data_IF_782387000952
#
_entry.id   IF_782387000952
#
_cell.length_a   1.000
_cell.length_b   1.000
_cell.length_c   1.000
_cell.angle_alpha   90.00
_cell.angle_beta   90.00
_cell.angle_gamma   90.00
#
_symmetry.space_group_name_H-M   'P 1'
#
loop_
_entity.id
_entity.type
_entity.pdbx_description
1 polymer ?
#
# COMPACT_ATOMS: atom_id res chain seq x y z
N UNK A 1 -21.49 -3.99 15.79
CA UNK A 1 -21.31 -3.99 14.34
C UNK A 1 -22.31 -3.51 13.39
N UNK A 2 -23.37 -2.59 13.96
CA UNK A 2 -23.82 -1.84 12.77
C UNK A 2 -22.86 -0.81 12.22
N UNK A 3 -22.16 0.05 13.32
CA UNK A 3 -21.33 1.27 12.53
C UNK A 3 -20.18 0.58 11.56
N UNK A 4 -19.22 -0.58 12.50
CA UNK A 4 -17.99 -0.50 11.48
C UNK A 4 -19.00 -1.12 10.11
N UNK A 5 -19.91 -2.03 10.31
CA UNK A 5 -20.53 -2.61 8.78
C UNK A 5 -21.58 -1.31 7.63
N UNK A 6 -22.06 -0.48 8.38
CA UNK A 6 -22.03 0.73 7.37
C UNK A 6 -20.68 1.33 6.78
N UNK A 7 -20.01 1.57 7.91
CA UNK A 7 -18.57 2.68 7.27
C UNK A 7 -17.92 1.82 6.12
N UNK A 8 -18.06 0.30 6.29
CA UNK A 8 -17.31 -0.44 5.43
C UNK A 8 -18.18 -0.63 3.75
N UNK A 9 -19.29 -0.48 4.14
CA UNK A 9 -20.17 -0.89 2.97
C UNK A 9 -20.10 0.98 2.26
N UNK A 10 -20.14 1.75 2.70
CA UNK A 10 -19.85 3.24 2.18
C UNK A 10 -18.53 3.32 1.89
N UNK A 11 -17.42 2.81 2.31
CA UNK A 11 -16.28 2.84 1.76
C UNK A 11 -15.97 1.98 0.40
N UNK A 12 -16.75 1.21 0.48
CA UNK A 12 -17.32 0.04 -0.60
C UNK A 12 -17.91 1.01 -1.78
N UNK A 13 -18.68 1.14 -1.44
CA UNK A 13 -20.01 2.07 -2.61
C UNK A 13 -18.43 3.36 -3.17
N UNK A 14 -18.47 4.56 -2.28
CA UNK A 14 -17.25 5.39 -2.64
C UNK A 14 -16.06 5.05 -3.17
N UNK A 15 -15.11 3.85 -3.14
CA UNK A 15 -14.24 3.35 -4.11
C UNK A 15 -15.00 2.64 -5.63
N UNK A 16 -15.98 2.76 -5.86
CA UNK A 16 -16.59 2.04 -7.15
C UNK A 16 -16.83 3.51 -7.52
N UNK A 17 -17.98 4.36 -7.00
CA UNK A 17 -18.44 5.11 -7.51
C UNK A 17 -17.16 6.36 -8.16
N UNK A 18 -15.84 6.46 -7.50
CA UNK A 18 -14.85 6.94 -7.86
C UNK A 18 -14.33 6.25 -9.38
N UNK A 19 -14.53 5.04 -9.80
CA UNK A 19 -14.14 4.97 -10.87
C UNK A 19 -15.03 5.74 -12.23
N UNK A 20 -15.89 6.33 -11.72
CA UNK A 20 -17.16 6.71 -12.69
C UNK A 20 -17.08 8.31 -12.54
N UNK A 21 -16.46 8.81 -11.50
CA UNK A 21 -16.42 10.40 -10.93
C UNK A 21 -16.16 11.21 -12.42
N UNK A 22 -15.95 10.98 -13.53
CA UNK A 22 -16.20 12.16 -14.80
C UNK A 22 -15.16 12.89 -14.61
N UNK A 23 -15.00 14.19 -13.48
CA UNK A 23 -14.17 15.15 -12.81
C UNK A 23 -13.45 14.69 -11.94
N UNK A 24 -12.10 15.44 -11.79
CA UNK A 24 -10.89 15.23 -11.05
C UNK A 24 -11.73 16.09 -9.23
N UNK A 25 -12.59 16.71 -9.40
CA UNK A 25 -12.92 17.39 -7.94
C UNK A 25 -13.74 16.49 -7.50
N UNK A 26 -14.58 15.88 -8.43
CA UNK A 26 -15.90 15.19 -7.81
C UNK A 26 -15.03 13.69 -7.36
N UNK A 27 -13.95 13.12 -8.02
CA UNK A 27 -12.80 12.11 -7.43
C UNK A 27 -12.55 12.94 -5.85
N UNK A 28 -12.02 13.87 -5.94
CA UNK A 28 -11.37 14.29 -4.92
C UNK A 28 -12.42 14.29 -3.46
N UNK A 29 -13.88 14.53 -3.95
CA UNK A 29 -14.70 14.71 -3.22
C UNK A 29 -14.78 12.99 -2.52
N UNK A 30 -14.95 12.46 -3.55
CA UNK A 30 -15.25 10.87 -2.94
C UNK A 30 -14.03 10.38 -2.18
N UNK A 31 -12.71 10.58 -2.88
CA UNK A 31 -11.89 10.47 -1.81
C UNK A 31 -11.68 10.93 -0.55
N UNK A 32 -12.54 12.06 0.03
CA UNK A 32 -12.50 12.77 1.22
C UNK A 32 -13.51 11.80 2.00
N UNK A 33 -14.41 11.49 1.56
CA UNK A 33 -15.33 10.66 1.90
C UNK A 33 -15.13 9.49 2.26
N UNK A 34 -14.40 9.07 1.25
CA UNK A 34 -13.49 7.56 1.31
C UNK A 34 -12.42 7.54 3.24
N UNK A 35 -12.14 8.86 3.50
CA UNK A 35 -11.36 8.99 4.41
C UNK A 35 -12.18 9.45 5.84
N UNK A 36 -13.23 9.71 5.74
CA UNK A 36 -13.83 9.82 6.65
C UNK A 36 -14.95 8.75 7.60
N UNK A 37 -15.30 8.06 6.08
CA UNK A 37 -15.88 6.50 6.39
C UNK A 37 -14.60 5.48 7.18
N UNK A 38 -13.05 5.82 6.95
CA UNK A 38 -12.15 5.01 7.86
C UNK A 38 -12.27 5.33 9.42
N UNK A 39 -12.64 6.54 9.59
CA UNK A 39 -12.40 7.00 10.76
C UNK A 39 -13.65 6.07 11.80
N UNK A 40 -14.69 5.39 11.72
CA UNK A 40 -15.55 4.82 12.57
C UNK A 40 -14.77 3.57 12.65
N UNK A 41 -13.76 2.86 11.56
CA UNK A 41 -13.26 1.56 11.53
C UNK A 41 -11.88 1.92 12.96
N UNK A 42 -11.66 2.88 13.18
CA UNK A 42 -10.96 3.05 14.04
C UNK A 42 -11.08 2.47 15.83
N UNK A 43 -12.86 3.09 16.04
CA UNK A 43 -13.15 3.00 16.90
C UNK A 43 -13.66 1.53 17.43
N UNK A 44 -13.90 0.82 15.92
CA UNK A 44 -14.45 -0.59 16.11
C UNK A 44 -13.55 -1.70 16.56
N UNK A 45 -12.08 -1.08 16.89
CA UNK A 45 -11.55 -1.99 17.65
C UNK A 45 -9.84 -1.77 16.96
N UNK A 46 -9.41 -0.13 17.06
CA UNK A 46 -8.14 0.63 16.58
C UNK A 46 -7.63 1.34 17.95
N UNK A 47 -6.69 2.06 17.96
CA UNK A 47 -6.56 3.20 19.14
C UNK A 47 -6.64 4.31 18.26
N UNK A 48 -7.05 5.38 18.99
CA UNK A 48 -6.93 6.51 18.56
C UNK A 48 -5.69 7.11 18.12
N UNK A 49 -4.56 6.84 18.72
CA UNK A 49 -3.09 7.19 18.69
C UNK A 49 -2.89 7.07 16.77
N UNK A 50 -3.29 5.89 16.65
CA UNK A 50 -2.76 6.03 14.84
C UNK A 50 -4.01 6.51 14.22
N UNK A 51 -5.48 6.48 15.10
CA UNK A 51 -6.54 7.97 14.56
C UNK A 51 -5.70 8.90 14.17
N UNK A 52 -5.28 9.99 15.13
CA UNK A 52 -5.22 10.93 15.20
C UNK A 52 -3.68 11.15 14.19
N UNK A 53 -2.99 10.27 13.65
CA UNK A 53 -1.54 10.72 12.60
C UNK A 53 -2.51 10.39 11.44
N UNK A 54 -3.49 9.31 10.94
CA UNK A 54 -4.30 9.24 9.96
C UNK A 54 -4.92 10.55 9.47
N UNK A 55 -5.92 11.27 10.42
CA UNK A 55 -6.23 12.38 10.13
C UNK A 55 -5.20 13.30 10.13
N UNK A 56 -4.15 14.11 10.75
CA UNK A 56 -3.25 14.95 10.19
C UNK A 56 -2.74 14.56 8.57
N UNK A 57 -2.04 13.37 8.76
CA UNK A 57 -1.60 13.26 7.00
C UNK A 57 -2.72 13.18 6.13
N UNK A 58 -3.75 13.01 6.41
CA UNK A 58 -4.99 12.90 5.17
C UNK A 58 -5.26 14.53 5.04
N UNK A 59 -5.69 14.75 6.08
CA UNK A 59 -6.28 16.25 5.89
C UNK A 59 -4.83 17.10 5.29
N UNK A 60 -3.45 16.88 5.23
CA UNK A 60 -2.62 17.34 4.80
C UNK A 60 -2.39 17.70 3.50
N UNK A 61 -2.83 15.88 2.79
CA UNK A 61 -3.15 15.81 1.45
C UNK A 61 -3.91 16.34 1.44
N UNK A 62 -5.00 16.47 1.27
CA UNK A 62 -6.12 16.97 0.88
C UNK A 62 -6.17 18.14 0.61
N UNK A 63 -5.88 18.97 1.43
CA UNK A 63 -5.49 20.42 0.83
C UNK A 63 -4.50 20.43 0.01
N UNK A 64 -3.50 19.79 -0.28
CA UNK A 64 -2.35 19.73 -1.53
C UNK A 64 -2.63 19.63 -2.92
N UNK A 65 -4.20 18.46 -2.54
CA UNK A 65 -4.46 17.67 -3.75
C UNK A 65 -5.66 19.01 -4.19
N UNK A 66 -6.21 19.58 -3.33
CA UNK A 66 -7.34 21.01 -3.76
C UNK A 66 -6.24 21.70 -4.32
N UNK A 67 -5.07 22.55 -3.60
CA UNK A 67 -4.73 23.34 -4.05
C UNK A 67 -3.97 23.61 -5.52
N UNK A 68 -3.30 21.95 -5.90
CA UNK A 68 -2.79 21.69 -7.13
C UNK A 68 -4.16 21.01 -8.21
N UNK A 69 -5.30 21.13 -7.48
CA UNK A 69 -6.37 21.24 -8.95
C UNK A 69 -6.79 22.65 -9.02
N UNK A 70 -6.97 23.75 -7.99
CA UNK A 70 -7.43 24.67 -8.30
C UNK A 70 -6.01 25.57 -9.28
N UNK A 71 -5.33 25.57 -8.94
CA UNK A 71 -3.86 26.46 -9.50
C UNK A 71 -3.21 25.67 -10.16
N UNK A 72 -3.52 25.38 -11.36
CA UNK A 72 -2.79 24.44 -12.45
C UNK A 72 -1.43 24.52 -12.82
N UNK A 73 -0.91 26.06 -12.42
CA UNK A 73 0.51 26.43 -12.67
C UNK A 73 1.48 25.56 -11.61
N UNK A 74 0.77 25.01 -10.35
CA UNK A 74 1.05 24.01 -9.64
C UNK A 74 1.09 22.56 -9.43
N UNK A 75 0.79 22.01 -10.57
CA UNK A 75 0.22 20.86 -10.92
C UNK A 75 1.11 19.85 -9.97
N UNK A 76 2.53 19.84 -9.80
CA UNK A 76 3.50 18.93 -8.73
C UNK A 76 2.55 18.84 -7.74
N UNK A 77 1.98 19.99 -6.75
CA UNK A 77 1.50 19.74 -5.81
C UNK A 77 0.43 18.55 -5.58
N UNK A 78 -0.45 18.79 -6.47
CA UNK A 78 -1.16 17.61 -6.82
C UNK A 78 -1.03 15.72 -6.53
N UNK A 79 0.37 15.85 -7.75
CA UNK A 79 1.06 14.35 -7.01
C UNK A 79 1.46 14.72 -5.81
N UNK A 80 2.03 15.54 -4.93
CA UNK A 80 2.48 15.66 -4.13
C UNK A 80 1.60 14.97 -2.91
N UNK A 81 0.34 15.42 -2.48
CA UNK A 81 -0.74 15.31 -1.91
C UNK A 81 -0.61 13.81 -2.31
N UNK A 82 -1.11 13.48 -3.19
CA UNK A 82 -1.23 11.94 -4.19
C UNK A 82 -0.26 11.11 -3.46
N UNK A 83 0.89 11.43 -3.28
CA UNK A 83 1.79 10.86 -3.27
C UNK A 83 2.08 10.50 -1.33
N UNK A 84 1.39 11.48 -0.81
CA UNK A 84 1.44 11.44 0.97
C UNK A 84 0.27 10.73 1.21
N UNK A 85 -0.85 10.50 0.59
CA UNK A 85 -1.95 9.61 0.70
C UNK A 85 -1.71 8.72 0.49
N UNK A 86 -0.99 7.68 -0.50
CA UNK A 86 -0.55 6.86 -0.67
C UNK A 86 0.35 6.02 -0.26
N UNK A 87 1.14 7.03 0.89
CA UNK A 87 2.21 6.48 1.59
C UNK A 87 3.46 6.16 0.38
N UNK A 88 3.59 6.61 -0.40
CA UNK A 88 4.53 6.72 -1.28
C UNK A 88 6.20 7.48 -0.96
N UNK A 89 6.96 7.29 -1.07
CA UNK A 89 8.38 7.89 -0.44
C UNK A 89 8.45 9.23 -0.97
N UNK A 90 8.98 10.14 -0.01
CA UNK A 90 9.33 9.71 0.90
C UNK A 90 8.57 10.14 2.27
N UNK A 91 7.27 9.83 2.15
CA UNK A 91 6.15 10.14 2.85
C UNK A 91 5.64 8.95 3.52
N UNK A 92 6.39 7.77 3.66
CA UNK A 92 6.09 6.49 4.31
C UNK A 92 6.04 6.41 5.83
N UNK A 93 6.29 7.22 6.63
CA UNK A 93 6.67 7.26 8.26
C UNK A 93 4.87 7.32 8.77
N UNK A 94 4.20 8.00 8.11
CA UNK A 94 3.01 7.78 8.60
C UNK A 94 1.80 6.39 8.24
N UNK A 95 2.51 5.66 7.55
CA UNK A 95 1.75 4.55 7.19
C UNK A 95 2.07 3.67 8.34
N UNK A 96 3.48 3.68 8.62
CA UNK A 96 3.91 2.82 10.37
C UNK A 96 2.90 3.08 11.58
N UNK A 97 2.69 4.89 11.44
CA UNK A 97 1.87 5.02 12.84
C UNK A 97 1.19 4.32 12.64
N UNK A 98 0.28 4.94 11.19
CA UNK A 98 -1.30 4.57 11.55
C UNK A 98 -1.27 3.09 11.74
N UNK A 99 -0.86 2.44 10.76
CA UNK A 99 -1.03 0.18 10.79
C UNK A 99 -0.78 0.12 12.19
N UNK A 100 0.91 0.42 13.08
CA UNK A 100 1.26 -0.36 14.12
C UNK A 100 0.28 0.18 14.92
N UNK A 101 0.19 1.58 15.40
CA UNK A 101 -0.49 1.94 16.97
C UNK A 101 -2.24 1.93 16.67
N UNK A 102 -2.79 1.47 15.54
CA UNK A 102 -4.20 0.99 15.27
C UNK A 102 -4.22 -0.11 16.10
N UNK A 103 -3.47 -1.30 15.73
CA UNK A 103 -3.22 -2.46 16.67
C UNK A 103 -4.69 -3.31 15.80
N UNK A 104 -5.52 -3.04 14.70
CA UNK A 104 -6.24 -3.45 14.12
C UNK A 104 -6.40 -4.20 12.52
N UNK A 105 -6.31 -4.93 12.28
CA UNK A 105 -6.07 -6.14 11.13
C UNK A 105 -7.50 -5.48 10.15
N UNK A 106 -8.40 -5.19 10.36
CA UNK A 106 -9.59 -4.44 10.00
C UNK A 106 -9.16 -3.05 8.92
N UNK A 107 -8.71 -2.05 10.20
CA UNK A 107 -7.90 -1.27 9.45
C UNK A 107 -6.90 -0.92 8.30
N UNK A 108 -6.20 -2.18 8.96
CA UNK A 108 -5.18 -2.66 8.00
C UNK A 108 -5.41 -2.64 6.50
N UNK A 109 -6.59 -3.63 6.49
CA UNK A 109 -6.91 -4.20 5.35
C UNK A 109 -7.97 -3.27 4.20
N UNK A 110 -8.25 -2.16 5.36
CA UNK A 110 -9.09 -1.22 4.63
C UNK A 110 -7.59 -0.61 3.96
N UNK A 111 -6.78 0.28 4.57
CA UNK A 111 -5.50 0.95 4.03
C UNK A 111 -5.11 0.04 2.91
N UNK A 112 -4.62 -0.70 3.31
CA UNK A 112 -4.06 -1.37 2.51
C UNK A 112 -4.56 -2.03 0.99
N UNK A 113 -5.90 -2.35 0.99
CA UNK A 113 -6.20 -2.76 -0.17
C UNK A 113 -7.65 -1.99 -0.86
N UNK A 114 -8.32 -1.40 0.01
CA UNK A 114 -9.61 -0.87 -0.58
C UNK A 114 -8.94 0.61 -1.18
N UNK A 115 -7.72 1.21 -0.19
CA UNK A 115 -7.59 2.43 -1.19
C UNK A 115 -6.59 2.58 -2.04
N UNK A 116 -6.33 1.14 -2.66
CA UNK A 116 -6.27 1.20 -4.66
C UNK A 116 -6.26 0.85 -5.12
N UNK A 117 -8.24 0.62 -4.76
CA UNK A 117 -9.08 0.89 -6.05
C UNK A 117 -9.36 2.42 -6.68
N UNK A 118 -8.73 2.98 -5.23
CA UNK A 118 -9.03 4.37 -5.99
C UNK A 118 -7.94 5.06 -6.92
N UNK A 119 -6.37 4.16 -7.18
CA UNK A 119 -5.34 4.43 -7.75
C UNK A 119 -5.52 4.12 -9.85
N UNK A 120 -6.40 3.07 -9.68
CA UNK A 120 -7.15 2.82 -10.99
C UNK A 120 -7.60 4.23 -11.80
N UNK A 121 -8.66 5.02 -11.04
CA UNK A 121 -8.78 5.98 -11.91
C UNK A 121 -8.03 7.12 -12.14
N UNK A 122 -7.16 7.29 -11.02
CA UNK A 122 -5.78 8.62 -10.84
C UNK A 122 -4.62 8.44 -12.03
N UNK A 123 -4.57 6.86 -12.11
CA UNK A 123 -3.33 6.84 -13.36
C UNK A 123 -3.97 7.57 -14.39
N UNK A 124 -5.39 7.12 -15.28
CA UNK A 124 -5.63 7.93 -16.11
C UNK A 124 -5.58 9.45 -16.48
N UNK A 125 -5.69 9.98 -15.25
CA UNK A 125 -5.60 11.32 -15.27
C UNK A 125 -3.70 11.70 -15.38
N UNK A 126 -2.86 10.66 -14.66
CA UNK A 126 -1.85 11.01 -14.54
C UNK A 126 -0.77 10.55 -15.94
N UNK A 127 -1.23 10.42 -16.93
CA UNK A 127 -0.25 9.78 -18.18
C UNK A 127 1.00 10.34 -18.49
N UNK A 128 0.64 11.72 -18.38
CA UNK A 128 1.74 12.91 -18.83
C UNK A 128 2.26 13.20 -17.65
N UNK A 129 2.37 12.37 -16.59
CA UNK A 129 3.55 12.94 -15.55
C UNK A 129 4.98 12.04 -16.36
N UNK A 130 6.33 13.21 -15.82
CA UNK A 130 7.25 12.36 -16.46
C UNK A 130 7.74 10.67 -15.40
N UNK A 131 7.63 9.89 -16.20
CA UNK A 131 7.61 8.27 -15.36
C UNK A 131 9.05 8.49 -14.88
N UNK A 132 10.56 9.00 -15.39
CA UNK A 132 11.66 8.79 -14.66
C UNK A 132 11.71 9.36 -13.26
N UNK A 133 11.22 10.34 -12.93
CA UNK A 133 11.48 10.81 -11.68
C UNK A 133 10.73 9.95 -10.96
N UNK A 134 9.61 9.80 -11.21
CA UNK A 134 8.34 8.50 -10.27
C UNK A 134 9.26 6.74 -10.77
N UNK A 135 9.72 6.50 -11.37
CA UNK A 135 10.38 5.56 -11.77
C UNK A 135 11.95 5.49 -10.24
N UNK A 136 12.72 7.09 -10.03
CA UNK A 136 13.84 6.72 -9.33
C UNK A 136 13.48 6.83 -7.71
N UNK A 137 12.36 7.49 -7.45
CA UNK A 137 11.45 6.95 -6.36
C UNK A 137 10.81 6.11 -5.59
N UNK A 138 10.02 5.47 -6.63
CA UNK A 138 9.98 3.67 -6.46
C UNK A 138 11.09 2.88 -6.58
N UNK A 139 12.76 3.06 -7.01
CA UNK A 139 13.81 2.25 -6.43
C UNK A 139 14.24 2.80 -5.05
N UNK A 140 14.42 3.82 -5.05
CA UNK A 140 14.84 4.29 -3.47
C UNK A 140 13.80 3.91 -2.49
N UNK A 141 12.82 3.91 -2.87
CA UNK A 141 11.33 3.17 -1.85
C UNK A 141 11.50 1.75 -1.92
N UNK A 142 12.10 0.95 -2.55
CA UNK A 142 12.22 -0.54 -2.71
C UNK A 142 12.96 -0.74 -1.80
N UNK A 143 14.52 0.07 -1.62
CA UNK A 143 15.48 -0.22 -1.46
C UNK A 143 15.35 0.16 0.25
N UNK A 144 14.46 0.96 0.52
CA UNK A 144 14.53 1.58 1.64
C UNK A 144 13.96 0.58 2.73
N UNK A 145 12.70 0.11 2.05
CA UNK A 145 11.83 -0.77 2.59
C UNK A 145 12.41 -2.46 2.94
N UNK A 146 13.20 -2.21 1.57
CA UNK A 146 13.94 -3.82 1.69
C UNK A 146 14.61 -3.98 2.83
N UNK A 147 15.64 -2.92 2.89
CA UNK A 147 16.60 -3.05 4.27
C UNK A 147 15.98 -2.89 5.58
N UNK A 148 14.63 -2.23 5.32
CA UNK A 148 13.66 -1.98 6.96
C UNK A 148 13.27 -3.54 7.36
N UNK A 149 13.04 -4.57 6.58
CA UNK A 149 12.97 -5.75 6.66
C UNK A 149 13.84 -6.12 7.95
N UNK A 150 15.16 -6.08 8.06
CA UNK A 150 16.13 -6.55 8.77
C UNK A 150 16.46 -5.81 9.95
N UNK A 151 15.84 -4.28 10.24
CA UNK A 151 16.19 -3.52 10.57
C UNK A 151 15.11 -3.44 11.79
N UNK A 152 13.54 -3.22 11.35
CA UNK A 152 12.89 -2.25 12.12
C UNK A 152 11.49 -3.65 12.26
N UNK A 153 11.74 -4.55 11.83
CA UNK A 153 10.48 -5.79 11.91
C UNK A 153 9.87 -6.42 13.37
N UNK A 154 9.65 -5.51 14.16
CA UNK A 154 9.41 -5.85 15.36
C UNK A 154 8.19 -6.58 15.54
N UNK A 155 7.02 -6.50 15.00
CA UNK A 155 5.59 -7.10 15.04
C UNK A 155 4.98 -7.37 13.37
N UNK A 156 3.87 -8.41 13.38
CA UNK A 156 4.01 -8.70 12.22
C UNK A 156 2.90 -7.13 10.99
N UNK A 157 2.55 -6.73 12.12
CA UNK A 157 1.97 -5.48 11.75
C UNK A 157 3.39 -4.53 10.80
N UNK A 158 4.55 -4.77 11.68
CA UNK A 158 5.61 -3.79 10.58
C UNK A 158 6.13 -4.62 9.56
N UNK A 159 5.80 -6.09 9.67
CA UNK A 159 5.98 -6.66 8.45
C UNK A 159 4.52 -7.03 7.32
N UNK A 160 3.57 -6.45 6.88
CA UNK A 160 2.82 -6.71 6.97
C UNK A 160 2.66 -4.78 6.06
N UNK A 161 3.34 -3.90 6.97
CA UNK A 161 3.39 -2.24 6.19
C UNK A 161 4.71 -2.43 5.34
N UNK A 162 5.61 -3.17 5.51
CA UNK A 162 6.98 -3.27 4.56
C UNK A 162 6.67 -3.75 3.05
N UNK A 163 5.79 -5.12 2.87
CA UNK A 163 5.33 -5.70 2.12
C UNK A 163 4.26 -4.77 1.31
N UNK A 164 3.17 -4.11 1.79
CA UNK A 164 2.26 -3.09 1.83
C UNK A 164 2.90 -2.10 1.13
N UNK A 165 3.47 -1.43 1.42
CA UNK A 165 4.64 0.13 0.62
C UNK A 165 5.58 -0.70 -0.40
N UNK A 166 5.53 -1.79 -0.51
CA UNK A 166 6.58 -2.18 -1.84
C UNK A 166 5.49 -2.20 -2.74
N UNK A 167 4.41 -3.16 -2.61
CA UNK A 167 3.69 -3.29 -3.57
C UNK A 167 2.87 -1.92 -3.76
N UNK A 168 2.37 -1.13 -2.59
CA UNK A 168 1.80 0.08 -3.54
C UNK A 168 2.84 1.06 -4.38
N UNK A 169 4.08 1.26 -4.05
CA UNK A 169 5.03 2.12 -5.08
C UNK A 169 5.03 1.06 -6.38
N UNK A 170 4.61 -0.22 -6.48
CA UNK A 170 5.35 -0.80 -7.75
C UNK A 170 3.69 -0.77 -8.38
N UNK A 171 2.95 -0.70 -7.73
CA UNK A 171 1.49 -0.47 -8.29
C UNK A 171 1.51 0.86 -9.01
N UNK A 172 2.15 1.80 -8.02
CA UNK A 172 2.11 2.94 -8.88
C UNK A 172 2.13 3.25 -9.82
N UNK A 173 3.26 3.05 -10.13
CA UNK A 173 4.53 3.12 -11.44
C UNK A 173 3.90 2.10 -11.90
N UNK A 174 3.36 1.09 -12.05
CA UNK A 174 2.72 0.38 -13.33
C UNK A 174 1.53 0.99 -13.76
N UNK A 175 0.63 1.92 -12.90
CA UNK A 175 -0.51 2.67 -13.06
C UNK A 175 0.21 3.06 -14.54
N UNK A 176 1.28 3.97 -14.23
CA UNK A 176 2.03 5.30 -15.37
C UNK A 176 2.34 4.36 -16.72
N UNK A 177 3.06 2.72 -16.63
CA UNK A 177 3.63 2.07 -17.74
C UNK A 177 2.86 1.03 -18.47
N UNK A 178 1.70 0.98 -17.81
CA UNK A 178 0.90 -0.55 -18.90
C UNK A 178 -0.59 0.45 -18.71
N UNK A 179 -1.38 -0.39 -19.54
CA UNK A 179 -2.49 -0.29 -20.24
C UNK A 179 -3.29 -1.10 -18.91
N UNK A 180 -4.65 0.13 -19.07
CA UNK A 180 -5.72 -0.05 -17.92
C UNK A 180 -6.21 -1.62 -17.87
N UNK A 181 -6.28 -2.36 -18.83
CA UNK A 181 -7.02 -4.20 -19.10
C UNK A 181 -5.71 -4.56 -18.02
N UNK A 182 -4.58 -4.29 -18.21
CA UNK A 182 -3.35 -5.30 -17.73
C UNK A 182 -3.06 -4.83 -15.87
N UNK A 183 -3.82 -3.78 -16.02
CA UNK A 183 -3.41 -2.82 -14.21
C UNK A 183 -4.73 -3.24 -14.03
N UNK A 184 -5.79 -3.13 -14.22
CA UNK A 184 -7.10 -4.02 -13.20
C UNK A 184 -6.43 -5.55 -13.21
N UNK A 185 -6.26 -6.47 -13.99
CA UNK A 185 -6.06 -7.51 -13.46
C UNK A 185 -5.11 -7.57 -12.37
N UNK A 186 -4.06 -6.61 -12.49
CA UNK A 186 -2.95 -7.25 -11.63
C UNK A 186 -3.50 -6.48 -10.23
N UNK A 187 -4.76 -5.49 -9.85
CA UNK A 187 -4.87 -4.99 -8.88
C UNK A 187 -6.06 -5.96 -8.21
N UNK A 188 -6.91 -7.09 -9.41
CA UNK A 188 -7.27 -8.07 -8.72
C UNK A 188 -7.11 -9.41 -8.44
N UNK A 189 -5.53 -9.12 -8.87
CA UNK A 189 -4.51 -10.51 -8.24
C UNK A 189 -4.07 -9.87 -6.91
N UNK A 190 -3.84 -8.49 -6.77
CA UNK A 190 -3.36 -7.56 -5.58
C UNK A 190 -4.45 -8.17 -4.44
N UNK A 191 -5.46 -7.73 -4.63
CA UNK A 191 -6.99 -7.69 -3.72
C UNK A 191 -6.79 -9.26 -2.76
N UNK A 192 -7.06 -10.65 -4.03
CA UNK A 192 -7.00 -11.89 -3.56
C UNK A 192 -5.91 -12.18 -2.74
N UNK A 193 -4.39 -11.60 -3.06
CA UNK A 193 -3.70 -11.86 -2.02
C UNK A 193 -3.49 -10.97 -1.42
N UNK A 194 -3.69 -10.09 -0.93
CA UNK A 194 -3.89 -9.63 0.16
C UNK A 194 -4.53 -9.55 0.84
N UNK A 195 -6.08 -9.59 0.79
CA UNK A 195 -7.49 -9.73 1.56
C UNK A 195 -6.99 -11.36 2.27
N UNK A 196 -6.25 -12.59 1.66
CA UNK A 196 -5.82 -13.55 2.28
C UNK A 196 -4.71 -13.24 3.18
N UNK A 197 -3.71 -12.51 3.10
CA UNK A 197 -2.81 -12.52 4.06
C UNK A 197 -3.17 -12.12 4.77
N UNK A 198 -4.22 -11.11 5.12
CA UNK A 198 -4.60 -10.06 6.68
C UNK A 198 -5.70 -11.47 7.00
N UNK A 199 -5.85 -12.14 6.19
CA UNK A 199 -7.56 -12.90 6.93
C UNK A 199 -6.66 -14.02 7.71
N UNK A 200 -5.10 -14.39 7.28
CA UNK A 200 -4.75 -15.23 7.94
C UNK A 200 -3.78 -14.99 8.78
N UNK A 201 -3.33 -13.78 9.08
CA UNK A 201 -2.14 -12.75 10.08
C UNK A 201 -3.43 -12.37 11.18
N UNK A 202 -5.00 -12.23 10.67
CA UNK A 202 -5.74 -12.07 11.55
C UNK A 202 -6.59 -13.18 12.46
N UNK A 203 -6.38 -13.84 12.49
CA UNK A 203 -7.31 -15.52 12.90
C UNK A 203 -6.07 -16.92 12.87
N UNK A 204 -5.52 -17.10 11.25
CA UNK A 204 -5.05 -18.64 11.49
C UNK A 204 -3.72 -19.21 11.11
N UNK A 205 -2.73 -18.57 12.22
CA UNK A 205 -1.28 -18.84 12.20
C UNK A 205 -1.21 -20.49 11.64
N UNK A 206 -1.84 -21.09 10.72
CA UNK A 206 -1.32 -22.22 10.31
C UNK A 206 -0.18 -21.86 9.26
N UNK A 207 0.40 -23.32 9.40
CA UNK A 207 1.70 -23.83 8.25
C UNK A 207 1.29 -23.60 6.82
N UNK A 208 0.19 -24.34 7.07
CA UNK A 208 -0.47 -24.11 5.44
C UNK A 208 -0.54 -23.08 4.91
N UNK A 209 -1.56 -21.97 5.89
CA UNK A 209 -1.61 -20.76 5.35
C UNK A 209 -0.90 -19.70 5.37
N UNK A 210 0.50 -19.87 5.84
CA UNK A 210 1.72 -19.33 5.79
C UNK A 210 2.23 -19.29 4.54
N UNK A 211 2.28 -20.56 3.97
CA UNK A 211 3.01 -21.18 2.42
C UNK A 211 1.89 -21.11 1.58
N UNK A 212 1.22 -20.64 1.61
CA UNK A 212 0.03 -20.40 0.14
C UNK A 212 0.39 -19.03 0.31
N UNK A 213 0.34 -18.00 1.33
CA UNK A 213 -0.27 -16.40 1.14
C UNK A 213 1.32 -15.94 1.50
N UNK A 214 2.25 -16.54 2.28
CA UNK A 214 3.26 -15.10 2.45
C UNK A 214 4.45 -15.43 1.55
N UNK A 215 4.76 -16.85 1.54
CA UNK A 215 5.73 -17.45 1.15
C UNK A 215 5.40 -17.56 -0.45
N UNK A 216 6.62 -17.55 -1.59
CA UNK A 216 6.92 -17.56 -2.57
C UNK A 216 7.65 -19.17 -3.13
N UNK A 217 6.18 -19.67 -2.75
CA UNK A 217 6.64 -21.39 -3.49
C UNK A 217 6.04 -21.30 -4.79
N UNK A 218 6.21 -22.32 -5.50
CA UNK A 218 5.26 -22.96 -6.58
C UNK A 218 4.04 -23.14 -5.87
N UNK A 219 3.04 -22.64 -6.51
CA UNK A 219 1.73 -22.55 -6.53
C UNK A 219 0.79 -21.91 -5.52
N UNK A 220 1.68 -21.08 -4.86
CA UNK A 220 1.44 -19.62 -3.88
C UNK A 220 0.67 -18.77 -4.45
N UNK A 221 0.28 -17.84 -3.93
CA UNK A 221 -0.63 -16.35 -4.71
C UNK A 221 0.35 -15.90 -4.66
N UNK A 222 0.83 -15.59 -3.34
CA UNK A 222 2.61 -14.33 -3.45
C UNK A 222 3.20 -14.81 -4.72
N UNK A 223 3.54 -16.04 -5.24
CA UNK A 223 4.63 -16.35 -6.31
C UNK A 223 3.86 -15.93 -7.52
N UNK A 224 2.44 -15.98 -7.84
CA UNK A 224 1.67 -15.35 -9.00
C UNK A 224 2.12 -14.09 -8.79
N UNK A 225 1.33 -13.24 -7.67
CA UNK A 225 1.76 -11.61 -7.61
C UNK A 225 2.96 -11.08 -8.37
N UNK A 226 4.04 -11.75 -7.81
CA UNK A 226 5.61 -11.14 -7.82
C UNK A 226 5.84 -11.76 -9.35
N UNK A 227 5.31 -12.50 -10.03
CA UNK A 227 6.01 -13.12 -11.01
C UNK A 227 4.98 -12.27 -12.40
N UNK A 228 3.66 -12.00 -12.17
CA UNK A 228 3.47 -11.07 -12.73
C UNK A 228 3.59 -9.68 -12.67
N UNK A 229 3.79 -9.24 -11.78
CA UNK A 229 4.64 -7.56 -11.43
C UNK A 229 5.75 -7.55 -12.41
N UNK A 230 6.56 -8.67 -12.22
CA UNK A 230 7.74 -8.66 -12.91
C UNK A 230 7.59 -8.98 -14.37
N UNK A 231 6.69 -9.36 -14.90
CA UNK A 231 6.30 -9.11 -16.09
C UNK A 231 6.11 -8.05 -16.82
N UNK A 232 5.19 -7.12 -15.99
CA UNK A 232 4.49 -6.11 -16.94
C UNK A 232 5.91 -5.21 -16.35
N UNK A 233 6.90 -5.07 -15.14
CA UNK A 233 8.07 -3.92 -15.15
C UNK A 233 9.10 -4.25 -16.32
N UNK A 234 8.85 -5.15 -17.30
CA UNK A 234 9.39 -5.51 -18.01
C UNK A 234 10.53 -5.11 -19.32
N UNK A 235 9.73 -3.60 -19.21
CA UNK A 235 9.93 -2.48 -20.03
C UNK A 235 10.85 -1.92 -19.59
N UNK A 236 11.30 -2.02 -18.16
CA UNK A 236 12.69 -1.01 -17.56
C UNK A 236 13.68 -2.37 -16.63
N UNK A 237 14.80 -2.69 -17.22
CA UNK A 237 16.12 -3.37 -16.60
C UNK A 237 16.26 -3.23 -15.22
N UNK A 238 16.74 -1.99 -14.98
CA UNK A 238 16.61 -1.34 -13.92
C UNK A 238 15.40 -1.67 -12.31
N UNK A 239 14.39 -1.30 -12.72
CA UNK A 239 13.41 -1.51 -11.66
C UNK A 239 13.04 -3.20 -11.48
N UNK A 240 13.20 -3.86 -12.28
CA UNK A 240 12.60 -5.31 -12.54
C UNK A 240 14.29 -5.86 -11.62
N UNK A 241 15.22 -4.91 -11.79
CA UNK A 241 16.29 -5.74 -10.93
C UNK A 241 16.40 -5.53 -9.22
N UNK A 242 16.00 -4.01 -9.38
CA UNK A 242 15.65 -3.67 -7.72
C UNK A 242 14.68 -4.42 -6.78
N UNK A 243 13.51 -4.82 -8.05
CA UNK A 243 12.26 -5.30 -7.51
C UNK A 243 12.45 -7.16 -7.06
N UNK A 244 13.41 -7.46 -8.28
CA UNK A 244 13.85 -8.90 -7.57
C UNK A 244 15.08 -9.03 -6.30
N UNK A 245 15.68 -7.59 -6.13
CA UNK A 245 16.48 -7.68 -4.94
C UNK A 245 15.24 -7.82 -3.76
N UNK A 246 14.53 -6.44 -3.66
CA UNK A 246 13.49 -6.39 -3.18
C UNK A 246 13.04 -7.61 -2.60
N UNK A 247 12.14 -8.32 -3.67
CA UNK A 247 11.51 -9.43 -3.74
C UNK A 247 12.48 -11.11 -2.56
N UNK A 248 13.93 -10.58 -3.03
CA UNK A 248 14.65 -11.57 -2.54
C UNK A 248 15.17 -10.93 -0.62
N UNK A 249 14.92 -10.36 -0.53
CA UNK A 249 15.03 -9.44 0.93
C UNK A 249 13.95 -10.07 2.09
N UNK A 250 12.83 -9.86 1.50
CA UNK A 250 11.75 -10.34 1.66
C UNK A 250 11.04 -11.71 2.23
N UNK A 251 11.84 -12.31 0.62
CA UNK A 251 11.14 -13.87 0.97
C UNK A 251 12.60 -14.69 1.98
N UNK A 252 13.79 -14.32 2.02
CA UNK A 252 14.43 -14.62 2.68
C UNK A 252 14.32 -14.28 4.36
N UNK A 253 14.15 -13.20 4.91
CA UNK A 253 13.16 -13.03 6.02
C UNK A 253 12.36 -14.15 6.46
N UNK A 254 10.83 -13.82 5.87
CA UNK A 254 9.86 -14.98 5.75
C UNK A 254 10.66 -16.18 5.74
N UNK A 255 11.37 -16.83 5.41
CA UNK A 255 11.76 -18.18 5.50
C UNK A 255 12.69 -18.49 7.10
N UNK A 256 13.54 -17.32 6.92
CA UNK A 256 14.36 -17.46 8.03
C UNK A 256 13.53 -17.44 9.59
N UNK A 257 12.42 -16.38 9.62
CA UNK A 257 10.89 -16.80 10.08
C UNK A 257 10.65 -18.03 10.63
N UNK A 258 9.90 -19.01 9.65
CA UNK A 258 9.89 -20.27 9.65
C UNK A 258 10.77 -20.94 10.10
N UNK A 259 12.29 -20.74 9.73
CA UNK A 259 13.23 -21.92 10.18
C UNK A 259 13.40 -21.69 11.54
N UNK A 260 13.80 -20.49 12.32
CA UNK A 260 14.33 -19.78 13.66
C UNK A 260 13.23 -20.01 14.35
N UNK A 261 11.73 -19.65 13.97
CA UNK A 261 10.52 -19.21 15.52
C UNK A 261 11.02 -18.22 15.80
N UNK A 262 11.68 -17.37 15.96
CA UNK A 262 12.55 -16.39 16.24
C UNK A 262 12.66 -15.37 15.71
N UNK A 263 11.81 -13.90 15.73
CA UNK A 263 12.20 -12.50 14.62
C UNK A 263 13.62 -12.72 14.31
N UNK A 264 14.23 -12.48 13.50
CA UNK A 264 15.37 -12.32 13.56
C UNK A 264 16.38 -10.83 13.64
N UNK A 265 16.33 -10.45 14.93
CA UNK A 265 16.91 -9.43 14.83
C UNK A 265 18.49 -9.26 14.84
N UNK A 266 18.47 -8.34 13.62
CA UNK A 266 19.67 -7.84 13.71
C UNK A 266 19.54 -6.63 13.84
N UNK A 267 20.59 -6.97 15.20
CA UNK A 267 20.69 -5.59 16.25
C UNK A 267 22.20 -4.61 15.50
N UNK A 268 21.80 -3.89 14.78
CA UNK A 268 22.29 -2.63 14.38
C UNK A 268 22.20 -1.79 15.40
N UNK A 269 23.80 -1.70 16.31
CA UNK A 269 23.48 -1.42 17.71
C UNK A 269 23.34 0.73 16.94
N UNK A 270 22.87 1.20 16.88
CA UNK A 270 22.35 2.99 16.73
C UNK A 270 21.81 3.08 18.00
N UNK A 271 22.95 3.12 18.69
CA UNK A 271 23.12 4.43 20.28
C UNK A 271 22.38 5.53 18.69
N UNK A 272 22.08 6.03 19.19
CA UNK A 272 21.31 7.22 19.65
C UNK A 272 20.39 7.88 19.55
#
# INVERSE_FOLDING_TARGET
>A
MGVGGFSLLLLFFSSLFMLFSGDLVVYWMLLEISTLCLVPLFFCGGSVSGLLSYLVVSSLSSVLIMVGLVFPDVYLLFVFGLCIKFGLFPFVGWVYDVLVYSNSWLVCWVISILSKITLVYLVFFLWDVSVGLVSVLVMISLLIVGFNFWVSSLNWYYVWCHMMISSSVVIFVLGLLVGMDLYVVLLFVYFVWGTGVIYYLAGNMGVVGYVLWLLAVPLSFSLYYKVYTCYLLCGSLCLVMVWFLYSFMEQYYLVKWVVSNKVSKFRFLLLV
#
